data_IF_466443337783
#
_entry.id   IF_466443337783
#
_cell.length_a   1.000
_cell.length_b   1.000
_cell.length_c   1.000
_cell.angle_alpha   90.00
_cell.angle_beta   90.00
_cell.angle_gamma   90.00
#
_symmetry.space_group_name_H-M   'P 1'
#
loop_
_entity.id
_entity.type
_entity.pdbx_description
1 polymer ?
#
# COMPACT_ATOMS: atom_id res chain seq x y z
N UNK A 1 9.88 -0.19 -22.89
CA UNK A 1 10.06 -2.29 -23.23
C UNK A 1 9.15 -2.72 -22.79
N UNK A 2 7.84 -2.99 -22.81
CA UNK A 2 6.84 -3.72 -22.29
C UNK A 2 7.07 -5.00 -21.43
N UNK A 3 8.00 -5.94 -22.10
CA UNK A 3 8.47 -7.11 -21.81
C UNK A 3 9.15 -7.02 -20.76
N UNK A 4 10.14 -6.41 -20.13
CA UNK A 4 10.94 -5.76 -19.35
C UNK A 4 10.31 -5.29 -17.92
N UNK A 5 9.09 -4.83 -18.72
CA UNK A 5 8.04 -3.76 -17.51
C UNK A 5 7.18 -5.12 -17.05
N UNK A 6 7.08 -6.25 -17.42
CA UNK A 6 6.27 -7.49 -16.84
C UNK A 6 7.17 -7.80 -16.35
N UNK A 7 8.19 -8.39 -16.54
CA UNK A 7 9.66 -9.02 -15.68
C UNK A 7 10.03 -8.69 -14.85
N UNK A 8 10.09 -7.09 -14.29
CA UNK A 8 9.69 -6.61 -13.73
C UNK A 8 8.79 -6.61 -12.61
N UNK A 9 7.48 -6.59 -13.11
CA UNK A 9 6.21 -6.92 -12.21
C UNK A 9 6.10 -8.70 -11.38
N UNK A 10 6.54 -9.58 -13.03
CA UNK A 10 6.51 -10.72 -12.27
C UNK A 10 7.89 -11.13 -10.71
N UNK A 11 8.98 -10.17 -11.48
CA UNK A 11 10.02 -10.63 -10.08
C UNK A 11 9.80 -10.02 -8.63
N UNK A 12 9.26 -9.13 -8.55
CA UNK A 12 8.65 -8.25 -7.45
C UNK A 12 7.72 -9.42 -7.01
N UNK A 13 6.26 -10.08 -7.32
CA UNK A 13 5.79 -10.85 -7.13
C UNK A 13 6.47 -12.51 -6.54
N UNK A 14 7.29 -12.85 -7.60
CA UNK A 14 8.09 -13.94 -7.17
C UNK A 14 8.63 -14.39 -5.38
N UNK A 15 8.81 -12.93 -5.26
CA UNK A 15 9.03 -12.25 -3.66
C UNK A 15 7.79 -12.20 -2.79
N UNK A 16 6.15 -12.38 -3.12
CA UNK A 16 5.56 -12.06 -2.27
C UNK A 16 5.31 -13.13 -0.88
N UNK A 17 5.30 -13.01 -0.01
CA UNK A 17 4.78 -13.34 0.94
C UNK A 17 3.26 -14.36 1.11
N UNK A 18 3.45 -15.37 1.86
CA UNK A 18 2.09 -16.40 2.23
C UNK A 18 1.06 -15.59 2.40
N UNK A 19 1.58 -14.34 3.32
CA UNK A 19 0.20 -13.57 3.66
C UNK A 19 -0.22 -12.37 2.63
N UNK A 20 0.81 -12.32 1.78
CA UNK A 20 -0.01 -11.02 0.69
C UNK A 20 1.64 -10.20 0.84
N UNK A 21 2.42 -9.94 1.49
CA UNK A 21 2.93 -8.80 1.66
C UNK A 21 4.09 -8.89 0.48
N UNK A 22 4.24 -7.72 -0.75
CA UNK A 22 5.38 -7.55 -1.30
C UNK A 22 6.81 -6.90 -0.71
N UNK A 23 7.59 -7.39 -0.38
CA UNK A 23 8.86 -7.16 0.25
C UNK A 23 9.32 -5.92 -0.52
N UNK A 24 10.45 -4.65 0.11
CA UNK A 24 10.82 -3.29 0.08
C UNK A 24 11.84 -3.75 -0.62
N UNK A 25 13.03 -4.51 -0.30
CA UNK A 25 13.86 -4.42 -1.47
C UNK A 25 14.28 -6.16 -2.02
N UNK A 26 14.62 -6.27 -3.42
CA UNK A 26 15.00 -7.91 -4.17
C UNK A 26 15.88 -6.86 -4.42
N UNK A 27 17.45 -8.07 -3.56
CA UNK A 27 19.07 -7.73 -4.20
C UNK A 27 19.46 -9.12 -4.97
N UNK A 28 20.32 -9.49 -6.09
CA UNK A 28 21.17 -10.22 -6.38
C UNK A 28 21.50 -11.26 -5.44
N UNK A 29 22.57 -11.17 -4.60
CA UNK A 29 22.14 -11.87 -2.84
C UNK A 29 20.76 -11.83 -2.62
N UNK A 30 19.87 -12.57 -2.24
CA UNK A 30 18.80 -12.85 -1.82
C UNK A 30 18.92 -12.78 0.11
N UNK A 31 20.37 -12.91 0.40
CA UNK A 31 20.19 -12.70 2.28
C UNK A 31 20.47 -10.99 2.68
N UNK A 32 20.38 -10.33 1.24
CA UNK A 32 20.64 -9.02 1.22
C UNK A 32 18.79 -8.51 1.05
N UNK A 33 18.27 -9.16 0.69
CA UNK A 33 16.64 -8.62 0.80
C UNK A 33 16.29 -7.92 1.82
N UNK A 34 15.40 -7.32 1.54
CA UNK A 34 14.77 -6.32 2.80
C UNK A 34 13.29 -6.70 3.09
N UNK A 35 13.07 -7.26 3.68
CA UNK A 35 11.40 -8.24 4.21
C UNK A 35 11.23 -7.28 5.63
N UNK A 36 11.58 -6.10 6.00
CA UNK A 36 11.36 -5.37 6.98
C UNK A 36 9.74 -4.70 6.80
N UNK A 37 9.63 -4.37 5.84
CA UNK A 37 8.61 -3.40 5.19
C UNK A 37 8.29 -3.49 4.12
N UNK A 38 6.90 -3.37 3.32
CA UNK A 38 6.34 -2.88 1.91
C UNK A 38 6.93 -1.63 1.59
N UNK A 39 6.22 -1.61 0.55
CA UNK A 39 6.30 -0.42 -0.70
C UNK A 39 4.89 0.23 -0.76
N UNK A 40 4.89 1.02 -1.04
CA UNK A 40 3.27 1.99 -1.15
C UNK A 40 2.43 0.88 -2.72
N UNK A 41 1.52 1.00 -2.44
CA UNK A 41 1.00 -0.11 -3.30
C UNK A 41 0.60 0.57 -4.69
N UNK A 42 1.75 0.50 -5.58
CA UNK A 42 1.30 1.07 -6.70
C UNK A 42 1.21 -0.53 -7.75
N UNK A 43 0.92 -1.42 -7.47
CA UNK A 43 1.45 -2.77 -8.16
C UNK A 43 0.34 -2.76 -9.39
N UNK A 44 -0.89 -2.55 -9.00
CA UNK A 44 -2.10 -2.60 -9.32
C UNK A 44 -2.06 -1.46 -10.76
N UNK A 45 -1.36 -0.13 -10.34
CA UNK A 45 -1.11 0.74 -11.23
C UNK A 45 -0.34 0.38 -12.45
N UNK A 46 0.50 -0.20 -12.41
CA UNK A 46 1.97 -0.62 -13.24
C UNK A 46 1.04 -1.49 -14.10
N UNK A 47 0.62 -2.50 -13.36
CA UNK A 47 -0.08 -3.60 -13.96
C UNK A 47 -0.95 -2.90 -15.35
N UNK A 48 -2.03 -2.16 -14.91
CA UNK A 48 -2.81 -1.17 -15.78
C UNK A 48 -2.35 -0.55 -16.42
N UNK A 49 -1.07 0.19 -16.73
CA UNK A 49 -0.26 1.17 -17.74
C UNK A 49 0.21 0.24 -18.62
N UNK A 50 1.15 -1.37 -18.11
CA UNK A 50 1.72 -2.30 -19.20
C UNK A 50 0.09 -2.99 -19.74
N UNK A 51 -1.04 -3.09 -19.20
CA UNK A 51 -1.95 -3.49 -20.31
C UNK A 51 -2.21 -2.25 -21.04
N UNK A 52 -2.93 -1.30 -20.89
CA UNK A 52 -2.62 0.03 -21.77
C UNK A 52 -1.87 -0.21 -22.97
N UNK A 53 -1.05 -0.23 -22.80
CA UNK A 53 0.26 -0.54 -23.65
C UNK A 53 0.44 -1.96 -24.92
N UNK A 54 -0.01 -2.71 -23.92
CA UNK A 54 0.28 -4.38 -24.57
C UNK A 54 -0.59 -5.02 -25.05
N UNK A 55 -2.25 -4.59 -23.98
CA UNK A 55 -3.51 -4.96 -24.23
C UNK A 55 -3.44 -6.62 -24.14
N UNK A 56 -2.01 -7.19 -23.07
CA UNK A 56 -2.18 -8.56 -23.12
C UNK A 56 -2.96 -9.13 -21.80
N UNK A 57 -4.29 -9.30 -21.88
CA UNK A 57 -5.27 -9.51 -20.84
C UNK A 57 -4.48 -11.28 -20.35
N UNK A 58 -3.68 -12.37 -21.02
CA UNK A 58 -3.15 -13.15 -20.16
C UNK A 58 -2.23 -12.46 -19.32
N UNK A 59 -1.26 -11.96 -19.13
CA UNK A 59 -0.67 -11.28 -18.09
C UNK A 59 -1.25 -10.80 -17.09
N UNK A 60 -2.39 -9.86 -17.63
CA UNK A 60 -3.41 -9.36 -16.03
C UNK A 60 -3.99 -10.69 -15.64
N UNK A 61 -4.78 -11.43 -15.81
CA UNK A 61 -4.77 -13.17 -15.43
C UNK A 61 -3.90 -13.94 -14.51
N UNK A 62 -2.60 -13.73 -15.27
CA UNK A 62 -1.22 -14.48 -14.17
C UNK A 62 -1.41 -13.41 -13.02
N UNK A 63 -1.68 -12.37 -13.17
CA UNK A 63 -0.94 -11.17 -12.07
C UNK A 63 -2.06 -10.97 -10.82
N UNK A 64 -3.54 -10.74 -11.60
CA UNK A 64 -4.46 -10.74 -10.91
C UNK A 64 -4.34 -11.40 -9.58
N UNK A 65 -4.63 -12.15 -9.10
CA UNK A 65 -4.63 -12.93 -8.35
C UNK A 65 -3.74 -12.68 -7.12
N UNK A 66 -2.35 -12.19 -7.71
CA UNK A 66 -1.41 -11.51 -6.62
C UNK A 66 -1.60 -10.10 -6.38
N UNK A 67 -1.84 -9.28 -7.27
CA UNK A 67 -2.37 -8.15 -6.77
C UNK A 67 -3.80 -8.24 -5.61
N UNK A 68 -4.76 -8.61 -5.67
CA UNK A 68 -5.48 -8.68 -4.68
C UNK A 68 -5.22 -9.22 -3.80
N UNK A 69 -4.59 -10.17 -3.70
CA UNK A 69 -3.88 -10.67 -2.23
C UNK A 69 -3.34 -9.76 -1.30
N UNK A 70 -2.40 -8.68 -2.58
CA UNK A 70 -1.35 -7.98 -1.84
C UNK A 70 -2.72 -6.53 -1.09
N UNK A 71 -3.62 -6.35 -1.94
CA UNK A 71 -4.13 -5.34 -1.76
C UNK A 71 -4.88 -5.68 -0.53
N UNK A 72 -5.36 -7.40 0.15
CA UNK A 72 -5.88 -7.19 1.32
C UNK A 72 -5.01 -7.45 2.58
N UNK A 73 -3.80 -7.94 2.09
CA UNK A 73 -2.64 -8.02 2.99
C UNK A 73 -2.50 -6.02 3.77
N UNK A 74 -2.77 -5.63 2.93
CA UNK A 74 -3.28 -3.83 3.66
C UNK A 74 -4.01 -3.47 4.33
N UNK A 75 -5.36 -4.27 4.26
CA UNK A 75 -6.37 -4.13 5.53
C UNK A 75 -6.13 -4.83 6.36
N UNK A 76 -5.37 -6.35 5.97
CA UNK A 76 -4.76 -7.12 7.53
C UNK A 76 -4.33 -6.86 8.45
N UNK A 77 -3.18 -6.35 7.87
CA UNK A 77 -2.07 -6.08 8.37
C UNK A 77 -1.22 -4.87 9.00
N UNK A 78 -2.50 -3.61 8.21
CA UNK A 78 -1.71 -2.43 7.79
C UNK A 78 -3.20 -1.63 8.33
N UNK A 79 -4.03 -1.94 9.31
CA UNK A 79 -5.70 -1.45 9.70
C UNK A 79 -5.65 -1.20 11.09
N UNK A 80 -5.34 -0.99 12.00
CA UNK A 80 -5.01 -1.36 13.27
C UNK A 80 -6.15 -1.81 14.35
N UNK A 81 -7.12 -0.14 13.88
CA UNK A 81 -8.26 -0.51 14.72
C UNK A 81 -9.70 -1.29 13.79
N UNK A 82 -8.79 -1.43 12.42
CA UNK A 82 -10.16 -2.16 11.51
C UNK A 82 -10.88 -1.14 11.30
N UNK A 83 -10.65 0.08 10.93
CA UNK A 83 -11.88 1.25 10.70
C UNK A 83 -12.06 1.57 8.98
N UNK A 84 -10.75 0.79 8.35
CA UNK A 84 -10.69 0.95 6.73
C UNK A 84 -10.01 1.97 6.09
N UNK A 85 -9.02 2.56 7.58
CA UNK A 85 -7.81 3.65 6.61
C UNK A 85 -6.43 2.63 7.57
N UNK A 86 -5.70 2.40 6.44
CA UNK A 86 -4.52 1.72 6.63
C UNK A 86 -3.64 2.87 7.40
N UNK A 87 -2.62 2.76 7.87
CA UNK A 87 -1.19 2.94 8.77
C UNK A 87 0.24 2.47 7.74
N UNK A 88 1.15 3.19 7.47
CA UNK A 88 2.35 2.64 7.20
C UNK A 88 2.94 2.00 8.24
N UNK A 89 4.02 0.67 8.23
CA UNK A 89 4.19 0.22 9.16
C UNK A 89 5.52 -0.52 9.10
N UNK A 90 5.79 -1.80 9.97
CA UNK A 90 6.84 -2.09 9.65
C UNK A 90 6.61 -4.42 10.01
N UNK A 91 7.20 -5.01 9.60
CA UNK A 91 7.14 -6.46 10.31
C UNK A 91 8.38 -6.45 11.69
N UNK A 92 8.95 -5.64 11.53
CA UNK A 92 9.92 -5.46 13.22
C UNK A 92 9.91 -4.64 14.10
N UNK A 93 8.60 -4.21 14.04
CA UNK A 93 8.29 -2.80 14.46
C UNK A 93 9.18 -1.92 14.56
N UNK A 94 10.02 -1.45 13.99
CA UNK A 94 11.03 0.13 14.12
C UNK A 94 10.06 0.82 13.10
N UNK A 95 10.33 2.24 13.81
CA UNK A 95 9.64 3.37 12.89
C UNK A 95 10.38 3.84 11.58
N UNK A 96 12.06 3.36 11.90
CA UNK A 96 12.43 3.42 10.36
C UNK A 96 11.94 2.62 9.24
N UNK A 97 12.01 1.16 9.54
CA UNK A 97 11.31 0.69 8.12
C UNK A 97 9.78 1.12 7.94
N UNK A 98 8.79 1.70 8.81
CA UNK A 98 7.41 1.96 9.00
C UNK A 98 8.30 3.16 7.59
N UNK A 99 9.03 4.50 7.72
CA UNK A 99 9.27 5.21 7.01
C UNK A 99 9.86 4.90 5.77
N UNK A 100 10.21 3.50 5.95
CA UNK A 100 11.08 3.16 4.05
C UNK A 100 9.46 2.73 3.48
N UNK A 101 8.51 2.10 4.25
CA UNK A 101 7.47 1.72 3.53
C UNK A 101 6.41 3.01 2.93
N UNK A 102 6.64 3.97 3.61
CA UNK A 102 6.05 5.18 2.68
C UNK A 102 6.66 5.76 1.42
N UNK A 103 7.89 5.14 1.35
CA UNK A 103 9.24 5.88 0.24
C UNK A 103 9.51 7.57 0.71
N UNK A 104 9.00 8.00 1.26
CA UNK A 104 8.97 9.23 2.15
C UNK A 104 9.94 9.00 3.67
N UNK A 105 11.13 8.26 2.83
CA UNK A 105 11.93 7.90 4.82
C UNK A 105 12.28 9.08 5.73
N UNK A 106 12.67 10.18 4.90
CA UNK A 106 12.45 11.48 6.24
C UNK A 106 11.79 12.27 6.26
N UNK A 107 10.21 11.97 6.23
CA UNK A 107 8.84 12.96 6.62
C UNK A 107 8.74 13.14 7.87
N UNK A 108 9.17 14.45 7.96
CA UNK A 108 9.08 14.69 9.23
C UNK A 108 7.62 14.73 10.38
N UNK A 109 6.57 14.52 9.75
CA UNK A 109 5.18 13.89 9.59
C UNK A 109 5.64 12.23 10.53
N UNK A 110 6.29 11.54 10.20
CA UNK A 110 6.95 10.34 11.56
C UNK A 110 7.55 10.97 12.42
N UNK A 111 7.88 11.93 13.06
CA UNK A 111 9.28 12.09 13.76
C UNK A 111 8.52 11.96 15.12
N UNK A 112 7.00 12.19 15.11
CA UNK A 112 6.20 12.16 16.59
C UNK A 112 5.72 10.55 16.50
N UNK A 113 5.51 9.77 15.37
CA UNK A 113 5.01 8.20 15.89
C UNK A 113 5.46 7.74 16.50
N UNK A 114 4.26 6.69 16.68
CA UNK A 114 4.73 5.46 17.76
C UNK A 114 3.99 3.80 16.97
N UNK A 115 5.12 2.77 17.35
CA UNK A 115 4.84 1.55 16.65
C UNK A 115 3.44 1.03 17.12
N UNK A 116 2.56 0.70 16.64
CA UNK A 116 1.29 -0.11 17.19
C UNK A 116 1.23 -1.72 16.86
N UNK A 117 1.16 -2.66 17.66
CA UNK A 117 1.34 -3.88 17.32
C UNK A 117 0.09 -4.69 17.14
N UNK A 118 0.09 -5.25 15.56
CA UNK A 118 -0.43 -5.64 15.28
C UNK A 118 -1.19 -7.34 15.41
N UNK A 119 0.15 -7.77 14.69
CA UNK A 119 0.17 -9.22 15.21
C UNK A 119 1.58 -9.42 15.13
N UNK A 120 2.35 -10.85 15.48
CA UNK A 120 3.94 -10.49 15.56
C UNK A 120 4.61 -10.24 14.91
N UNK A 121 4.50 -10.13 13.73
CA UNK A 121 5.52 -9.81 12.59
C UNK A 121 4.64 -8.70 11.53
N UNK A 122 3.40 -8.16 12.36
CA UNK A 122 2.67 -6.79 11.52
C UNK A 122 2.52 -5.79 12.94
N UNK A 123 3.39 -4.71 12.31
CA UNK A 123 3.16 -3.21 13.23
C UNK A 123 3.25 -2.17 12.41
N UNK A 124 1.62 -1.14 12.85
CA UNK A 124 1.66 0.10 12.33
C UNK A 124 1.69 1.12 13.04
N UNK A 125 1.96 2.37 12.64
CA UNK A 125 2.11 3.59 13.04
C UNK A 125 0.95 3.90 13.67
N UNK A 126 0.72 4.92 14.52
CA UNK A 126 -0.11 5.07 15.42
C UNK A 126 -0.69 6.64 14.65
N UNK A 127 -0.46 6.35 13.33
CA UNK A 127 -0.89 7.44 12.24
C UNK A 127 -1.50 7.16 10.91
N UNK A 128 -2.84 7.43 10.24
CA UNK A 128 -3.59 7.37 9.16
C UNK A 128 -2.80 7.71 8.48
N UNK A 129 -2.20 7.77 6.84
CA UNK A 129 -1.31 8.61 6.33
C UNK A 129 -2.15 8.83 5.20
N UNK A 130 -2.57 9.29 4.43
CA UNK A 130 -3.20 10.20 3.65
C UNK A 130 -2.63 9.46 1.93
N UNK A 131 -1.58 9.47 2.12
CA UNK A 131 -1.13 9.39 0.83
C UNK A 131 -1.02 7.89 0.74
N UNK A 132 -0.87 6.84 1.54
CA UNK A 132 -1.49 5.27 2.30
C UNK A 132 -2.88 5.08 1.32
N UNK A 133 -3.68 5.75 2.09
CA UNK A 133 -5.05 5.60 1.80
C UNK A 133 -5.15 6.11 0.57
N UNK A 134 -5.27 6.93 -0.33
CA UNK A 134 -5.13 7.66 -1.53
C UNK A 134 -5.01 6.70 -2.54
N UNK A 135 -3.46 6.15 -2.35
CA UNK A 135 -3.14 4.93 -3.13
C UNK A 135 -4.24 4.08 -3.09
N UNK A 136 -4.38 3.08 -1.89
CA UNK A 136 -5.21 2.00 -1.52
C UNK A 136 -6.86 2.41 -2.60
N UNK A 137 -7.49 3.07 -2.32
CA UNK A 137 -8.59 4.02 -3.42
C UNK A 137 -8.39 4.09 -4.16
N UNK A 138 -7.00 4.30 -5.01
CA UNK A 138 -7.06 4.22 -6.52
C UNK A 138 -6.71 2.67 -7.03
N UNK A 139 -6.27 2.18 -6.13
CA UNK A 139 -5.63 0.69 -6.36
C UNK A 139 -7.27 -0.12 -6.40
N UNK A 140 -8.07 -0.09 -5.75
CA UNK A 140 -9.24 -0.51 -5.64
C UNK A 140 -9.92 -0.20 -7.20
N UNK A 141 -9.89 0.83 -7.37
CA UNK A 141 -10.89 1.34 -8.48
C UNK A 141 -10.10 0.55 -9.97
N UNK A 142 -8.23 0.69 -10.18
CA UNK A 142 -7.76 -0.38 -11.32
C UNK A 142 -8.13 -1.71 -11.11
N UNK A 143 -8.44 -2.46 -9.38
CA UNK A 143 -8.39 -3.69 -9.29
C UNK A 143 -9.65 -4.19 -9.98
N UNK A 144 -10.40 -3.35 -9.53
CA UNK A 144 -11.89 -3.23 -10.16
C UNK A 144 -12.24 -3.68 -11.75
N UNK A 145 -11.44 -2.82 -12.56
CA UNK A 145 -11.27 -2.42 -13.95
C UNK A 145 -10.79 -3.81 -14.59
N UNK A 146 -9.28 -4.35 -13.69
CA UNK A 146 -8.67 -5.56 -14.44
C UNK A 146 -9.36 -6.76 -13.79
N UNK A 147 -9.73 -6.82 -13.19
CA UNK A 147 -10.74 -7.95 -12.90
C UNK A 147 -11.57 -8.91 -13.86
N UNK A 148 -12.09 -7.47 -14.73
CA UNK A 148 -13.30 -7.61 -15.81
C UNK A 148 -12.52 -8.23 -17.21
N UNK A 149 -10.47 -8.02 -17.17
CA UNK A 149 -9.92 -8.51 -18.10
C UNK A 149 -9.72 -9.63 -17.56
N UNK A 150 -9.48 -9.79 -16.13
CA UNK A 150 -8.81 -11.26 -15.62
C UNK A 150 -9.98 -12.00 -15.69
N UNK A 151 -11.11 -11.87 -15.92
CA UNK A 151 -12.79 -12.70 -15.95
C UNK A 151 -12.63 -13.22 -14.47
N UNK A 152 -12.07 -12.56 -13.15
CA UNK A 152 -12.80 -12.94 -11.92
C UNK A 152 -13.06 -12.19 -11.62
N UNK A 153 -14.08 -12.85 -10.14
CA UNK A 153 -15.22 -11.74 -9.23
C UNK A 153 -14.22 -10.64 -8.43
N UNK A 154 -14.83 -9.61 -8.22
CA UNK A 154 -14.28 -8.51 -7.34
C UNK A 154 -15.23 -8.49 -6.20
N UNK A 155 -14.98 -8.33 -4.96
CA UNK A 155 -15.72 -8.31 -3.88
C UNK A 155 -15.36 -7.62 -2.84
N UNK A 156 -14.17 -6.52 -3.20
CA UNK A 156 -14.13 -5.78 -1.89
C UNK A 156 -14.68 -4.07 -1.91
N UNK A 157 -15.17 -4.28 -0.10
CA UNK A 157 -15.43 -3.20 -0.13
C UNK A 157 -14.85 -1.87 -0.73
N UNK A 158 -15.97 -1.18 -1.36
CA UNK A 158 -15.70 0.70 -1.63
C UNK A 158 -15.75 1.44 -0.88
N UNK A 159 -14.04 2.27 -0.22
CA UNK A 159 -14.13 3.03 0.40
C UNK A 159 -13.28 4.30 -0.08
N UNK A 160 -13.41 4.47 -1.69
CA UNK A 160 -13.76 5.38 -2.62
C UNK A 160 -13.97 6.92 -1.96
N UNK A 161 -14.75 6.96 -2.07
CA UNK A 161 -15.55 8.03 -1.13
C UNK A 161 -15.54 8.08 -0.48
N UNK A 162 -15.36 7.66 1.07
CA UNK A 162 -15.27 7.91 2.41
C UNK A 162 -13.72 8.64 2.53
N UNK A 163 -12.48 8.00 1.63
CA UNK A 163 -10.98 8.84 1.54
C UNK A 163 -11.57 9.88 1.95
N UNK A 164 -11.48 10.64 0.86
CA UNK A 164 -11.03 12.07 0.18
C UNK A 164 -11.84 13.12 1.41
N UNK A 165 -13.04 12.58 1.95
CA UNK A 165 -13.56 13.28 3.15
C UNK A 165 -13.17 13.24 4.31
N UNK A 166 -12.22 11.73 4.81
CA UNK A 166 -11.72 11.50 6.12
C UNK A 166 -10.42 12.88 6.53
N UNK A 167 -9.71 12.36 4.92
CA UNK A 167 -8.81 13.27 5.28
C UNK A 167 -8.61 14.63 4.80
N UNK A 168 -9.52 15.13 4.24
CA UNK A 168 -9.40 16.70 3.98
C UNK A 168 -10.00 17.65 5.47
N UNK A 169 -8.88 18.36 5.63
CA UNK A 169 -9.26 19.36 6.61
C UNK A 169 -10.10 20.38 6.39
N UNK A 170 -11.17 20.82 6.22
CA UNK A 170 -12.31 21.76 5.42
C UNK A 170 -11.89 23.15 6.24
N UNK A 171 -11.28 23.46 7.26
CA UNK A 171 -10.96 25.07 8.06
C UNK A 171 -9.53 25.50 6.73
N UNK A 172 -8.78 24.46 6.55
CA UNK A 172 -7.56 24.35 6.29
C UNK A 172 -7.55 24.71 4.90
N UNK A 173 -8.57 24.08 4.19
CA UNK A 173 -8.40 23.34 2.45
C UNK A 173 -7.28 23.08 2.03
N UNK A 174 -7.21 21.69 3.17
CA UNK A 174 -5.51 20.76 2.79
C UNK A 174 -5.76 19.22 3.81
N UNK A 175 -5.07 18.39 2.78
CA UNK A 175 -5.03 17.04 3.32
C UNK A 175 -4.06 16.25 4.21
N UNK A 176 -4.37 16.07 5.41
CA UNK A 176 -3.58 15.72 6.31
C UNK A 176 -3.73 14.19 6.73
N UNK A 177 -2.25 13.73 7.21
CA UNK A 177 -2.21 12.53 8.15
C UNK A 177 -3.53 12.46 9.40
N UNK A 178 -3.86 11.10 9.42
CA UNK A 178 -4.58 11.48 11.16
C UNK A 178 -4.25 10.62 12.05
N UNK A 179 -4.21 11.62 13.35
CA UNK A 179 -3.65 10.35 14.50
C UNK A 179 -4.69 9.12 14.86
N UNK A 180 -4.45 8.00 14.93
CA UNK A 180 -5.40 6.94 15.44
C UNK A 180 -6.13 7.67 16.91
N UNK A 181 -5.11 7.96 17.86
CA UNK A 181 -6.08 7.99 19.18
C UNK A 181 -7.46 9.06 19.10
N UNK A 182 -7.21 9.70 18.17
CA UNK A 182 -8.49 11.65 18.49
C UNK A 182 -8.33 11.57 17.17
N UNK A 183 -8.15 10.52 16.34
CA UNK A 183 -8.68 11.68 15.01
C UNK A 183 -7.95 13.02 14.47
N UNK A 184 -7.00 13.68 15.13
CA UNK A 184 -6.91 15.11 15.06
C UNK A 184 -5.48 14.65 13.92
N UNK A 185 -5.91 15.81 12.82
CA UNK A 185 -5.01 16.56 11.31
C UNK A 185 -3.51 16.46 12.32
N UNK A 186 -2.60 15.66 11.94
CA UNK A 186 -1.20 16.12 11.70
C UNK A 186 -0.71 16.86 11.01
N UNK A 187 -0.72 17.94 11.58
CA UNK A 187 -0.59 19.20 10.83
C UNK A 187 1.38 19.72 10.97
N UNK A 188 2.38 19.64 10.59
CA UNK A 188 3.25 19.69 10.54
C UNK A 188 3.92 20.81 9.36
N UNK A 189 4.53 21.73 9.47
CA UNK A 189 5.35 22.53 8.88
C UNK A 189 6.41 21.79 7.82
N UNK A 190 6.68 22.04 6.57
CA UNK A 190 7.29 21.37 5.51
C UNK A 190 7.34 19.62 4.80
N UNK A 191 6.39 19.28 5.30
CA UNK A 191 5.82 18.30 4.24
C UNK A 191 5.15 18.71 3.12
#
# INVERSE_FOLDING_TARGET
>A
EPNLAKDQVRAMFDYQTSEGMIIDCIYTDKKENNERNSKPPLAAWAVSEIYKATLDADFVKEIYPKLLKYHRWWYEYRDHDKNGFCEFGSVDGTLEASAWESGMDNAIRFDHSSMLKNDNRAWSLNQESVDLNAYLAHEYLLLKELSIIANCEFNEPDRTATTADYFFDREKEFFYDKRLSSHSSVQVEGC
#
